data_IF_065087932978
#
_entry.id   IF_065087932978
#
_cell.length_a   1.000
_cell.length_b   1.000
_cell.length_c   1.000
_cell.angle_alpha   90.00
_cell.angle_beta   90.00
_cell.angle_gamma   90.00
#
_symmetry.space_group_name_H-M   'P 1'
#
loop_
_entity.id
_entity.type
_entity.pdbx_description
1 polymer ?
#
# COMPACT_ATOMS: atom_id res chain seq x y z
N UNK A 1 -5.61 18.34 -23.19
CA UNK A 1 -5.95 17.15 -22.24
C UNK A 1 -4.36 16.23 -21.97
N UNK A 2 -3.81 16.06 -22.83
CA UNK A 2 -2.83 15.03 -22.53
C UNK A 2 -1.73 15.76 -21.33
N UNK A 3 -1.67 16.95 -21.19
CA UNK A 3 -0.46 17.56 -20.40
C UNK A 3 -1.39 17.62 -18.62
N UNK A 4 -2.91 17.73 -18.87
CA UNK A 4 -3.60 17.56 -17.67
C UNK A 4 -3.42 16.04 -16.51
N UNK A 5 -3.11 15.01 -17.72
CA UNK A 5 -2.72 13.68 -17.32
C UNK A 5 -1.71 12.91 -16.90
N UNK A 6 -1.05 13.87 -17.59
CA UNK A 6 0.63 13.79 -17.22
C UNK A 6 0.92 14.52 -16.09
N UNK A 7 0.50 15.23 -15.46
CA UNK A 7 0.51 16.13 -14.31
C UNK A 7 -0.07 16.05 -13.11
N UNK A 8 -1.37 15.12 -13.36
CA UNK A 8 -2.53 14.48 -12.07
C UNK A 8 -1.18 13.59 -11.08
N UNK A 9 -0.55 12.81 -11.58
CA UNK A 9 0.37 12.20 -10.68
C UNK A 9 1.32 12.55 -9.94
N UNK A 10 2.11 13.81 -9.91
CA UNK A 10 2.66 14.56 -9.71
C UNK A 10 2.06 15.38 -9.00
N UNK A 11 0.56 16.09 -8.91
CA UNK A 11 0.17 16.64 -7.72
C UNK A 11 -0.30 16.31 -6.79
N UNK A 12 -0.03 14.93 -6.11
CA UNK A 12 -0.03 14.50 -5.01
C UNK A 12 1.07 14.75 -3.99
N UNK A 13 2.59 15.09 -4.61
CA UNK A 13 3.44 15.74 -4.33
C UNK A 13 3.17 16.91 -3.47
N UNK A 14 2.02 17.77 -3.61
CA UNK A 14 1.94 19.18 -3.13
C UNK A 14 1.38 18.58 -1.47
N UNK A 15 0.13 17.78 -1.43
CA UNK A 15 -0.05 17.76 -0.08
C UNK A 15 1.12 17.11 0.96
N UNK A 16 1.67 15.98 0.26
CA UNK A 16 2.61 15.21 1.06
C UNK A 16 3.94 16.26 1.61
N UNK A 17 4.20 16.96 0.62
CA UNK A 17 5.24 17.99 1.15
C UNK A 17 4.78 18.68 1.83
N UNK A 18 3.33 19.33 2.50
CA UNK A 18 2.63 20.09 3.05
C UNK A 18 2.57 19.33 4.49
N UNK A 19 2.03 18.25 4.75
CA UNK A 19 2.21 17.56 5.74
C UNK A 19 3.71 16.67 5.70
N UNK A 20 4.29 16.86 5.09
CA UNK A 20 5.87 16.60 5.90
C UNK A 20 6.81 17.67 6.43
N UNK A 21 6.12 18.78 5.95
CA UNK A 21 6.74 20.23 6.47
C UNK A 21 6.00 20.22 7.94
N UNK A 22 4.73 20.56 8.13
CA UNK A 22 3.67 20.50 9.46
C UNK A 22 4.43 19.39 10.09
N UNK A 23 4.76 18.06 10.11
CA UNK A 23 5.27 17.17 10.40
C UNK A 23 6.92 17.40 11.47
N UNK A 24 7.40 17.92 9.99
CA UNK A 24 8.76 18.80 10.80
C UNK A 24 8.74 19.61 11.84
N UNK A 25 7.84 20.43 11.72
CA UNK A 25 7.72 21.61 13.10
C UNK A 25 6.90 20.80 14.35
N UNK A 26 6.38 19.68 14.03
CA UNK A 26 5.81 19.24 15.05
C UNK A 26 6.94 18.35 15.91
N UNK A 27 7.29 17.73 15.01
CA UNK A 27 8.79 17.03 15.11
C UNK A 27 9.57 18.26 16.42
N UNK A 28 10.67 18.99 16.05
CA UNK A 28 11.05 20.04 16.19
C UNK A 28 10.68 20.75 17.70
N UNK A 29 9.21 20.69 17.67
CA UNK A 29 8.68 21.15 18.83
C UNK A 29 8.37 20.00 19.87
N UNK A 30 9.17 18.37 19.77
CA UNK A 30 9.65 17.63 20.43
C UNK A 30 7.93 16.33 20.48
N UNK A 31 7.48 16.60 19.37
CA UNK A 31 6.03 15.78 19.73
C UNK A 31 6.57 14.22 19.25
N UNK A 32 7.71 13.76 19.00
CA UNK A 32 8.13 12.29 19.26
C UNK A 32 9.15 11.90 20.71
N UNK A 33 9.11 12.84 21.30
CA UNK A 33 10.02 12.90 22.36
C UNK A 33 9.83 11.12 23.11
N UNK A 34 8.55 11.10 23.39
CA UNK A 34 8.02 9.77 23.96
C UNK A 34 8.71 8.47 23.21
N UNK A 35 8.93 8.84 21.76
CA UNK A 35 8.43 7.16 21.21
C UNK A 35 10.50 6.97 21.18
N UNK A 36 11.54 7.37 21.88
CA UNK A 36 12.84 7.04 22.18
C UNK A 36 12.62 6.01 23.19
N UNK A 37 11.62 5.73 24.04
CA UNK A 37 11.38 5.22 24.88
C UNK A 37 10.68 4.19 25.11
N UNK A 38 10.28 3.99 23.76
CA UNK A 38 9.41 2.49 23.10
C UNK A 38 10.32 1.39 23.17
N UNK A 39 10.33 0.58 23.41
CA UNK A 39 11.29 -1.28 23.43
C UNK A 39 10.86 -1.12 21.80
N UNK A 40 10.30 -1.29 20.86
CA UNK A 40 9.96 -1.79 19.66
C UNK A 40 11.66 -0.65 18.80
N UNK A 41 11.74 0.48 19.00
CA UNK A 41 12.55 1.53 18.92
C UNK A 41 14.16 0.97 19.52
N UNK A 42 14.21 -0.13 20.41
CA UNK A 42 15.52 -0.07 21.19
C UNK A 42 15.74 -1.41 21.10
N UNK A 43 14.96 -1.89 19.98
CA UNK A 43 15.38 -3.86 19.71
C UNK A 43 15.21 -4.05 18.30
N UNK A 44 14.64 -2.53 17.31
CA UNK A 44 15.07 -2.56 15.88
C UNK A 44 15.25 -1.48 15.71
N UNK A 45 15.96 -1.90 14.29
CA UNK A 45 16.68 -0.96 13.43
C UNK A 45 15.83 -0.38 12.79
N UNK A 46 14.31 -0.03 13.02
CA UNK A 46 13.19 0.81 13.02
C UNK A 46 12.64 1.69 14.23
N UNK A 47 12.16 3.07 14.36
CA UNK A 47 12.20 3.68 13.21
C UNK A 47 13.66 4.89 13.92
N UNK A 48 14.39 5.50 12.91
CA UNK A 48 15.29 6.86 12.99
C UNK A 48 14.30 7.75 12.03
N UNK A 49 13.12 8.30 13.35
CA UNK A 49 12.62 9.33 13.17
C UNK A 49 13.96 10.79 13.32
N UNK A 50 14.36 11.34 12.13
CA UNK A 50 15.43 12.69 11.86
C UNK A 50 14.38 13.62 11.73
N UNK A 51 14.86 15.17 11.73
CA UNK A 51 14.90 16.03 11.68
C UNK A 51 15.84 16.32 10.38
N UNK A 52 15.16 16.68 9.47
CA UNK A 52 16.48 17.07 8.15
C UNK A 52 17.15 17.93 8.38
N UNK A 53 18.56 17.72 8.08
CA UNK A 53 19.53 18.65 8.59
C UNK A 53 19.43 19.79 7.97
N UNK A 54 19.26 20.16 6.53
CA UNK A 54 19.30 21.64 6.05
C UNK A 54 18.00 20.84 5.32
N UNK A 55 17.46 22.48 4.25
CA UNK A 55 16.61 22.39 3.36
C UNK A 55 16.50 21.50 2.19
N UNK A 56 17.99 21.72 1.53
CA UNK A 56 18.35 20.62 0.70
C UNK A 56 17.77 18.83 0.74
N UNK A 57 18.44 18.64 2.15
CA UNK A 57 17.78 17.41 1.63
C UNK A 57 16.42 16.87 2.22
N UNK A 58 15.61 18.33 2.66
CA UNK A 58 14.05 17.97 2.50
C UNK A 58 13.71 18.02 1.19
N UNK A 59 14.13 18.79 0.24
CA UNK A 59 13.96 18.65 -1.36
C UNK A 59 14.19 17.60 -1.69
N UNK A 60 15.05 17.17 -1.59
CA UNK A 60 15.53 15.96 -2.30
C UNK A 60 15.06 14.64 -1.87
N UNK A 61 14.48 14.28 -0.26
CA UNK A 61 13.30 13.30 -0.08
C UNK A 61 11.84 14.01 -0.77
N UNK A 62 11.76 14.70 -0.66
CA UNK A 62 10.47 15.19 -1.76
C UNK A 62 10.43 14.81 -2.80
N UNK A 63 11.59 15.07 -3.60
CA UNK A 63 11.78 14.59 -4.83
C UNK A 63 12.25 12.83 -5.21
N UNK A 64 12.76 12.48 -4.13
CA UNK A 64 13.01 10.36 -4.29
C UNK A 64 11.84 10.23 -4.73
N UNK A 65 10.78 10.92 -3.86
CA UNK A 65 9.26 10.41 -3.70
C UNK A 65 8.91 9.88 -5.43
N UNK A 66 8.97 11.36 -6.42
CA UNK A 66 8.72 10.95 -7.20
C UNK A 66 9.77 10.53 -8.19
N UNK A 67 10.83 9.84 -8.49
CA UNK A 67 12.56 9.82 -9.44
C UNK A 67 12.84 8.32 -8.71
N UNK A 68 12.52 7.86 -7.31
CA UNK A 68 13.57 6.81 -6.75
C UNK A 68 13.59 5.58 -7.87
N UNK A 69 14.53 5.06 -7.97
CA UNK A 69 14.73 4.10 -8.88
C UNK A 69 16.07 3.50 -8.65
N UNK A 70 16.28 2.25 -8.77
CA UNK A 70 15.50 1.11 -8.77
C UNK A 70 14.04 1.00 -7.39
N UNK A 71 12.84 0.22 -7.02
CA UNK A 71 12.03 0.64 -6.23
C UNK A 71 12.91 0.23 -5.21
N UNK A 72 12.97 1.38 -4.30
CA UNK A 72 13.09 1.46 -2.70
C UNK A 72 12.39 2.04 -1.93
N UNK A 73 12.63 1.89 -0.28
CA UNK A 73 11.59 2.93 0.30
C UNK A 73 12.61 3.99 0.12
N UNK A 74 11.75 5.33 -0.29
CA UNK A 74 12.16 6.60 0.22
C UNK A 74 12.53 7.18 1.27
N UNK A 75 13.57 7.91 1.06
CA UNK A 75 14.23 8.18 2.79
C UNK A 75 13.21 8.72 4.04
N UNK A 76 12.36 10.01 3.21
CA UNK A 76 11.23 10.01 3.69
C UNK A 76 10.31 9.39 4.88
N UNK A 77 10.57 7.93 4.31
CA UNK A 77 9.24 6.98 5.24
C UNK A 77 9.87 6.90 6.56
N UNK A 78 11.65 6.91 6.41
CA UNK A 78 12.01 6.72 7.90
C UNK A 78 12.52 7.60 8.74
N UNK A 79 12.40 9.18 7.96
CA UNK A 79 13.06 9.98 8.75
C UNK A 79 11.89 10.92 9.45
N UNK A 80 10.87 10.77 8.35
CA UNK A 80 9.38 11.27 8.74
C UNK A 80 8.35 10.15 9.48
N UNK A 81 7.19 10.72 9.85
CA UNK A 81 6.34 9.60 10.50
C UNK A 81 5.34 8.50 9.52
N UNK A 82 5.84 8.64 8.37
CA UNK A 82 5.32 8.80 7.21
C UNK A 82 5.61 7.43 6.37
N UNK A 83 5.47 5.96 7.08
CA UNK A 83 6.41 4.76 6.93
C UNK A 83 5.69 4.36 5.92
N UNK A 84 4.12 4.90 5.06
CA UNK A 84 3.46 4.28 3.99
C UNK A 84 3.80 5.12 2.39
N UNK A 85 4.35 6.23 3.11
CA UNK A 85 4.46 6.66 1.86
C UNK A 85 5.52 6.25 0.93
N UNK A 86 6.16 5.30 0.40
CA UNK A 86 6.79 4.35 -0.16
C UNK A 86 5.84 3.79 -1.39
N UNK A 87 4.34 3.29 -0.93
CA UNK A 87 3.54 3.27 -2.06
C UNK A 87 3.37 4.67 -3.05
N UNK A 88 4.11 6.16 -3.13
CA UNK A 88 3.82 6.78 -3.31
C UNK A 88 4.60 6.88 -5.34
N UNK A 89 5.78 6.45 -4.57
CA UNK A 89 6.69 5.88 -6.11
C UNK A 89 5.89 4.88 -6.93
N UNK A 90 5.49 3.88 -6.35
CA UNK A 90 4.63 2.26 -6.81
C UNK A 90 3.93 3.15 -7.07
N UNK A 91 2.78 4.03 -7.01
CA UNK A 91 1.40 4.76 -7.80
C UNK A 91 1.60 5.50 -8.56
N UNK A 92 3.09 6.47 -8.66
CA UNK A 92 3.28 7.06 -9.35
C UNK A 92 4.22 6.70 -11.20
N UNK A 93 4.82 5.56 -10.98
CA UNK A 93 4.87 4.74 -11.88
C UNK A 93 4.16 3.85 -12.15
N UNK A 94 2.99 3.09 -11.26
CA UNK A 94 2.08 2.27 -11.81
C UNK A 94 1.10 2.33 -12.53
N UNK A 95 0.83 4.54 -12.49
CA UNK A 95 0.25 5.19 -13.39
C UNK A 95 0.87 5.59 -14.51
N UNK A 96 1.41 5.51 -15.41
CA UNK A 96 2.72 5.68 -16.03
C UNK A 96 2.48 4.34 -16.83
N UNK A 97 2.71 2.87 -16.18
CA UNK A 97 2.63 1.59 -16.70
C UNK A 97 1.35 1.28 -17.09
N UNK A 98 0.27 2.14 -16.46
CA UNK A 98 -1.09 1.95 -16.96
C UNK A 98 -1.74 2.67 -18.37
N UNK A 99 -1.17 3.68 -18.38
CA UNK A 99 -0.92 4.91 -19.99
C UNK A 99 -0.62 3.72 -20.29
N UNK A 100 0.74 3.34 -20.61
CA UNK A 100 0.83 2.79 -21.75
C UNK A 100 0.60 1.58 -21.65
N UNK A 101 -0.04 0.50 -21.00
CA UNK A 101 -0.87 -0.50 -21.15
C UNK A 101 -2.18 0.00 -21.74
N UNK A 102 -2.73 0.86 -21.37
CA UNK A 102 -4.11 1.33 -22.24
C UNK A 102 -3.87 1.99 -24.05
N UNK A 103 -2.26 2.72 -23.80
CA UNK A 103 -2.56 2.86 -25.73
C UNK A 103 -1.93 1.67 -26.33
N UNK A 104 -1.45 0.30 -25.75
CA UNK A 104 -0.89 -0.83 -26.25
C UNK A 104 -2.46 -1.56 -26.61
N UNK A 105 -3.27 -2.08 -25.56
CA UNK A 105 -4.64 -2.58 -25.52
C UNK A 105 -5.39 -2.26 -26.31
N UNK A 106 -5.22 -0.83 -26.74
CA UNK A 106 -6.54 0.03 -27.78
C UNK A 106 -5.78 -0.52 -29.25
N UNK A 107 -4.95 -1.10 -29.67
CA UNK A 107 -4.14 -1.66 -30.48
C UNK A 107 -4.86 -2.99 -30.95
N UNK A 108 -4.71 -3.64 -29.73
CA UNK A 108 -5.00 -4.89 -29.93
C UNK A 108 -6.47 -5.42 -29.96
N UNK A 109 -7.04 -5.67 -31.30
CA UNK A 109 -8.02 -5.91 -31.68
C UNK A 109 -8.93 -6.79 -31.07
N UNK A 110 -8.30 -8.12 -31.75
CA UNK A 110 -8.12 -9.29 -31.21
C UNK A 110 -8.69 -9.56 -29.54
N UNK A 111 -9.45 -10.14 -29.30
CA UNK A 111 -9.63 -10.98 -27.76
C UNK A 111 -8.66 -11.07 -26.91
N UNK A 112 -8.44 -12.67 -28.25
CA UNK A 112 -7.31 -13.71 -26.97
C UNK A 112 -5.71 -13.62 -27.09
N UNK A 113 -5.56 -11.81 -28.24
CA UNK A 113 -4.10 -11.27 -27.89
C UNK A 113 -4.34 -10.60 -26.90
N UNK A 114 -5.07 -9.36 -26.74
CA UNK A 114 -5.30 -8.51 -25.78
C UNK A 114 -5.50 -9.19 -24.36
N UNK A 115 -6.07 -10.58 -24.04
CA UNK A 115 -6.15 -11.47 -23.25
C UNK A 115 -4.33 -12.13 -23.07
N UNK A 116 -4.00 -12.20 -23.83
CA UNK A 116 -2.03 -13.08 -24.10
C UNK A 116 -1.26 -11.83 -23.19
N UNK A 117 -1.62 -10.66 -23.90
CA UNK A 117 -0.75 -9.47 -23.61
C UNK A 117 -0.83 -9.50 -22.01
N UNK A 118 -2.25 -8.98 -21.12
CA UNK A 118 -2.43 -9.38 -19.85
C UNK A 118 -1.48 -10.14 -19.41
N UNK A 119 -1.66 -11.32 -19.88
CA UNK A 119 -1.09 -12.63 -19.29
C UNK A 119 0.37 -12.26 -18.93
N UNK A 120 0.86 -11.93 -20.28
CA UNK A 120 2.21 -12.29 -20.44
C UNK A 120 3.07 -10.71 -19.65
N UNK A 121 2.27 -9.32 -19.54
CA UNK A 121 2.87 -8.67 -18.69
C UNK A 121 2.81 -8.60 -17.64
N UNK A 122 1.79 -9.40 -16.73
CA UNK A 122 1.82 -9.79 -15.80
C UNK A 122 2.54 -10.63 -14.94
N UNK A 123 2.75 -11.96 -15.57
CA UNK A 123 3.95 -13.06 -15.28
C UNK A 123 5.59 -12.22 -15.35
N UNK A 124 5.53 -11.47 -16.41
CA UNK A 124 6.62 -10.60 -16.15
C UNK A 124 7.02 -10.15 -15.71
N UNK A 125 6.23 -8.87 -15.18
CA UNK A 125 6.25 -8.13 -13.82
C UNK A 125 6.50 -8.89 -12.67
N UNK A 126 5.58 -10.08 -12.65
CA UNK A 126 5.37 -10.63 -10.94
C UNK A 126 6.97 -11.72 -11.33
N UNK A 127 7.87 -12.15 -12.50
CA UNK A 127 8.99 -12.25 -11.96
C UNK A 127 9.77 -11.79 -11.68
N UNK A 128 10.27 -10.19 -12.76
CA UNK A 128 11.21 -9.24 -12.40
C UNK A 128 10.87 -8.35 -11.11
N UNK A 129 10.18 -9.46 -10.09
CA UNK A 129 9.48 -8.16 -8.96
C UNK A 129 9.47 -6.51 -8.44
N UNK A 130 8.21 -6.69 -9.89
CA UNK A 130 7.78 -5.45 -10.13
C UNK A 130 6.03 -5.48 -9.80
N UNK A 131 5.35 -4.60 -9.14
CA UNK A 131 4.32 -4.05 -8.98
C UNK A 131 3.66 -3.77 -10.28
N UNK A 132 4.24 -4.07 -11.26
CA UNK A 132 3.32 -3.78 -12.62
C UNK A 132 2.64 -4.91 -12.22
N UNK A 133 2.59 -6.04 -11.86
CA UNK A 133 1.71 -6.96 -12.50
C UNK A 133 0.31 -7.02 -11.69
N UNK A 134 0.07 -6.34 -10.69
CA UNK A 134 -1.06 -5.86 -9.93
C UNK A 134 -1.45 -4.86 -10.63
N UNK A 135 -0.94 -3.55 -11.44
CA UNK A 135 -1.82 -2.50 -12.46
C UNK A 135 -2.10 -3.30 -13.67
N UNK A 136 -1.81 -4.45 -14.40
CA UNK A 136 -1.92 -5.06 -15.45
C UNK A 136 -2.96 -5.75 -15.05
N UNK A 137 -3.41 -6.68 -14.05
CA UNK A 137 -4.53 -7.08 -13.91
C UNK A 137 -5.66 -6.32 -13.89
N UNK A 138 -5.16 -5.25 -12.69
CA UNK A 138 -6.58 -4.12 -12.67
C UNK A 138 -6.75 -3.43 -14.28
N UNK A 139 -6.27 -3.35 -15.37
CA UNK A 139 -6.10 -3.32 -16.54
C UNK A 139 -7.70 -4.37 -17.09
N UNK A 140 -6.98 -5.46 -17.16
CA UNK A 140 -7.68 -7.06 -17.49
C UNK A 140 -9.65 -6.48 -16.99
N UNK A 141 -9.15 -6.39 -15.21
CA UNK A 141 -10.60 -6.36 -14.71
C UNK A 141 -11.05 -5.10 -15.36
N UNK A 142 -10.77 -3.82 -15.49
CA UNK A 142 -11.44 -2.91 -16.16
C UNK A 142 -12.00 -2.92 -17.25
N UNK A 143 -11.10 -3.67 -18.24
CA UNK A 143 -11.47 -3.92 -19.10
C UNK A 143 -12.70 -5.21 -20.06
N UNK A 144 -12.82 -6.56 -19.01
CA UNK A 144 -13.45 -7.28 -18.51
C UNK A 144 -14.78 -6.75 -18.83
N UNK A 145 -15.09 -5.69 -17.33
CA UNK A 145 -15.83 -4.88 -17.04
C UNK A 145 -16.85 -3.84 -18.37
N UNK A 146 -15.78 -3.06 -18.95
CA UNK A 146 -16.00 -2.06 -19.48
C UNK A 146 -16.45 -2.63 -21.22
N UNK A 147 -15.65 -3.40 -21.62
CA UNK A 147 -15.96 -3.77 -23.10
C UNK A 147 -16.36 -5.23 -22.87
N UNK A 148 -16.72 -5.92 -22.07
CA UNK A 148 -16.95 -7.30 -22.11
C UNK A 148 -18.47 -7.63 -21.44
N UNK A 149 -18.49 -6.40 -20.30
CA UNK A 149 -19.75 -6.48 -19.24
C UNK A 149 -20.05 -7.57 -18.44
N UNK A 150 -18.85 -8.78 -18.73
CA UNK A 150 -18.96 -10.00 -17.81
C UNK A 150 -19.73 -10.13 -17.01
N UNK A 151 -19.80 -9.13 -16.12
CA UNK A 151 -20.58 -9.80 -14.83
C UNK A 151 -22.03 -9.19 -15.14
N UNK A 152 -22.54 -8.51 -16.08
CA UNK A 152 -24.22 -8.34 -15.91
C UNK A 152 -24.29 -9.31 -17.21
N UNK A 153 -23.43 -9.77 -18.31
CA UNK A 153 -24.10 -10.50 -19.47
C UNK A 153 -23.23 -11.76 -19.03
N UNK A 154 -23.19 -12.63 -18.09
CA UNK A 154 -22.30 -13.55 -18.60
C UNK A 154 -22.50 -14.37 -16.80
N UNK A 155 -21.56 -13.47 -16.07
CA UNK A 155 -21.38 -14.40 -14.47
C UNK A 155 -22.44 -14.30 -13.63
N UNK A 156 -23.53 -13.32 -13.13
CA UNK A 156 -24.09 -13.47 -12.30
C UNK A 156 -25.81 -14.45 -13.48
N UNK A 157 -26.07 -14.37 -14.52
CA UNK A 157 -27.02 -15.27 -15.20
C UNK A 157 -26.59 -16.67 -14.64
N UNK A 158 -25.32 -16.80 -14.18
CA UNK A 158 -24.71 -18.58 -14.38
C UNK A 158 -24.49 -18.67 -13.06
N UNK A 159 -25.19 -18.88 -11.84
CA UNK A 159 -25.34 -19.15 -10.45
C UNK A 159 -23.95 -19.75 -10.17
N UNK A 160 -24.17 -21.34 -10.81
CA UNK A 160 -22.88 -22.33 -10.39
C UNK A 160 -21.76 -21.88 -10.98
N UNK A 161 -21.63 -21.06 -11.71
CA UNK A 161 -20.22 -20.14 -12.02
C UNK A 161 -20.13 -19.50 -11.03
N UNK A 162 -20.74 -18.25 -10.84
CA UNK A 162 -20.99 -17.35 -9.82
C UNK A 162 -20.14 -17.77 -8.02
N UNK A 163 -20.78 -18.51 -7.72
CA UNK A 163 -20.71 -18.96 -6.38
C UNK A 163 -19.56 -19.38 -6.36
N UNK A 164 -19.03 -20.68 -7.20
CA UNK A 164 -17.92 -21.05 -6.98
C UNK A 164 -16.42 -20.35 -6.95
N UNK A 165 -17.10 -19.45 -8.25
CA UNK A 165 -15.87 -17.98 -8.35
C UNK A 165 -15.57 -17.34 -7.44
N UNK A 166 -16.64 -17.02 -6.76
CA UNK A 166 -16.82 -15.96 -5.48
C UNK A 166 -15.95 -16.55 -4.37
N UNK A 167 -16.64 -17.75 -4.27
CA UNK A 167 -16.31 -18.80 -2.77
C UNK A 167 -14.80 -18.71 -2.74
N UNK A 168 -14.47 -18.93 -3.98
CA UNK A 168 -12.76 -19.31 -4.56
C UNK A 168 -11.86 -18.09 -4.54
N UNK A 169 -12.23 -16.79 -4.82
CA UNK A 169 -11.86 -15.68 -4.86
C UNK A 169 -11.73 -15.33 -3.26
N UNK A 170 -13.00 -15.93 -2.18
CA UNK A 170 -12.73 -14.80 -0.99
C UNK A 170 -12.11 -16.07 -0.43
N UNK A 171 -11.81 -17.46 -0.54
CA UNK A 171 -10.71 -18.19 0.42
C UNK A 171 -9.61 -17.79 -0.29
N UNK A 172 -9.38 -17.53 -1.64
CA UNK A 172 -8.01 -17.35 -2.02
C UNK A 172 -7.37 -15.63 -1.20
N UNK A 173 -8.33 -14.84 -1.15
CA UNK A 173 -8.34 -13.17 0.14
C UNK A 173 -7.67 -13.81 1.36
N UNK A 174 -9.08 -14.43 1.93
CA UNK A 174 -8.29 -14.72 3.20
C UNK A 174 -7.18 -15.76 3.81
N UNK A 175 -6.98 -16.83 2.86
CA UNK A 175 -5.40 -18.09 2.77
C UNK A 175 -4.71 -16.75 2.92
N UNK A 176 -4.81 -15.95 1.66
CA UNK A 176 -3.30 -15.19 1.80
C UNK A 176 -3.07 -14.13 2.55
N UNK A 177 -4.44 -13.54 3.15
CA UNK A 177 -3.71 -12.69 4.57
C UNK A 177 -3.78 -13.43 5.48
N UNK A 178 -3.85 -14.70 5.69
CA UNK A 178 -3.48 -15.63 6.80
C UNK A 178 -1.90 -16.50 6.64
N UNK A 179 -1.51 -16.44 5.65
CA UNK A 179 -0.26 -17.18 5.26
C UNK A 179 1.03 -16.79 6.84
N UNK A 180 0.81 -15.49 6.40
CA UNK A 180 1.90 -15.04 7.23
C UNK A 180 2.16 -15.78 8.79
N UNK A 181 0.43 -15.85 9.17
CA UNK A 181 0.21 -16.62 10.49
C UNK A 181 0.70 -18.64 10.24
N UNK A 182 0.36 -18.59 9.39
CA UNK A 182 0.56 -20.26 8.92
C UNK A 182 2.06 -20.80 9.10
N UNK A 183 2.92 -19.45 8.54
CA UNK A 183 4.51 -19.80 8.71
C UNK A 183 5.07 -19.68 10.06
N UNK A 184 3.86 -19.16 11.00
CA UNK A 184 4.26 -19.35 12.56
C UNK A 184 4.19 -20.46 12.91
N UNK A 185 3.22 -21.44 12.99
CA UNK A 185 3.26 -22.53 12.51
C UNK A 185 3.71 -23.71 12.18
N UNK A 186 3.73 -23.48 11.04
CA UNK A 186 4.92 -24.66 9.69
C UNK A 186 6.05 -24.26 9.97
N UNK A 187 6.52 -23.33 10.69
CA UNK A 187 8.01 -22.79 10.05
C UNK A 187 9.03 -22.48 8.78
N UNK A 188 7.84 -22.63 7.72
CA UNK A 188 8.04 -22.50 6.31
C UNK A 188 8.16 -21.14 6.22
N UNK A 189 8.62 -20.60 5.88
CA UNK A 189 9.07 -19.32 5.03
C UNK A 189 8.73 -18.95 4.14
N UNK A 190 7.17 -18.97 3.49
CA UNK A 190 6.64 -18.72 1.76
C UNK A 190 7.27 -17.63 1.33
N UNK A 191 7.05 -16.57 1.90
CA UNK A 191 7.61 -15.50 1.38
C UNK A 191 8.84 -15.39 0.86
N UNK A 192 9.94 -16.33 1.72
CA UNK A 192 11.60 -16.17 1.55
C UNK A 192 11.76 -16.90 0.44
N UNK A 193 10.56 -18.29 0.53
CA UNK A 193 11.20 -19.45 -0.60
C UNK A 193 10.51 -18.88 -2.18
N UNK A 194 9.47 -18.25 -2.05
CA UNK A 194 8.94 -17.44 -3.19
C UNK A 194 9.86 -16.30 -3.91
N UNK A 195 10.73 -15.40 -2.51
CA UNK A 195 11.72 -14.26 -3.06
C UNK A 195 13.17 -14.97 -3.72
N UNK A 196 13.17 -16.18 -3.68
CA UNK A 196 14.17 -16.95 -4.24
C UNK A 196 14.02 -17.51 -5.97
N UNK A 197 12.55 -17.60 -5.98
CA UNK A 197 12.71 -17.72 -7.47
C UNK A 197 12.68 -16.93 -8.40
N UNK A 198 12.88 -15.69 -8.13
CA UNK A 198 13.33 -14.41 -8.49
C UNK A 198 14.79 -14.14 -9.10
N UNK A 199 14.70 -13.20 -10.22
CA UNK A 199 15.94 -13.14 -11.05
C UNK A 199 16.85 -12.08 -9.80
N UNK A 200 17.70 -12.34 -9.71
CA UNK A 200 18.98 -11.54 -9.01
C UNK A 200 19.86 -10.82 -10.34
N UNK A 201 19.49 -9.35 -9.89
CA UNK A 201 19.94 -8.31 -11.24
C UNK A 201 21.20 -8.61 -11.59
N UNK A 202 22.29 -8.60 -10.57
CA UNK A 202 23.50 -8.58 -10.51
C UNK A 202 24.57 -9.87 -11.40
N UNK A 203 23.48 -11.07 -11.16
CA UNK A 203 24.14 -12.34 -11.42
C UNK A 203 23.36 -13.14 -12.88
N UNK A 204 22.16 -12.11 -13.11
CA UNK A 204 20.96 -13.29 -13.84
C UNK A 204 20.65 -14.68 -13.31
N UNK A 205 21.22 -15.13 -11.98
CA UNK A 205 20.68 -16.08 -11.66
C UNK A 205 19.21 -16.33 -10.98
N UNK A 206 19.19 -17.30 -10.31
CA UNK A 206 17.69 -16.81 -9.01
C UNK A 206 18.51 -16.21 -7.72
N UNK A 207 17.76 -15.59 -7.27
CA UNK A 207 18.22 -15.59 -5.81
C UNK A 207 18.28 -16.56 -5.09
N UNK A 208 17.77 -17.35 -5.02
CA UNK A 208 18.21 -18.82 -4.10
C UNK A 208 19.63 -19.19 -4.78
N UNK A 209 20.09 -19.82 -6.16
CA UNK A 209 21.25 -20.22 -6.49
C UNK A 209 22.52 -18.88 -6.49
N UNK A 210 22.11 -17.07 -6.31
CA UNK A 210 22.67 -16.34 -5.74
C UNK A 210 23.13 -16.02 -4.35
N UNK A 211 22.84 -16.75 -3.62
CA UNK A 211 22.80 -16.94 -2.07
C UNK A 211 22.49 -15.79 -1.82
N UNK A 212 21.05 -15.02 -2.50
CA UNK A 212 20.98 -13.79 -2.15
C UNK A 212 19.18 -13.30 -1.54
N UNK A 213 18.70 -15.31 -1.13
CA UNK A 213 17.34 -15.10 -0.98
C UNK A 213 17.27 -15.17 0.75
N UNK A 214 16.95 -13.83 1.23
CA UNK A 214 17.07 -12.76 2.55
C UNK A 214 15.71 -13.06 2.28
N UNK A 215 14.81 -13.05 3.94
CA UNK A 215 13.25 -12.40 3.90
C UNK A 215 13.28 -11.09 2.75
N UNK A 216 12.27 -11.38 2.22
CA UNK A 216 12.14 -10.11 0.99
C UNK A 216 11.42 -8.83 2.20
N UNK A 217 11.96 -7.60 1.72
CA UNK A 217 11.86 -6.35 2.83
C UNK A 217 10.47 -5.94 2.21
N UNK A 218 9.65 -4.81 3.00
CA UNK A 218 7.88 -5.12 3.28
C UNK A 218 7.98 -4.35 1.59
N UNK A 219 8.36 -3.53 1.33
CA UNK A 219 8.05 -3.06 0.06
C UNK A 219 8.32 -3.83 -1.68
N UNK A 220 8.59 -4.81 -1.39
CA UNK A 220 8.80 -5.89 -1.97
C UNK A 220 7.42 -6.59 -2.17
N UNK A 221 6.94 -6.85 -3.78
CA UNK A 221 5.97 -7.16 -4.35
C UNK A 221 5.65 -8.95 -3.59
N UNK A 222 5.11 -9.10 -3.15
CA UNK A 222 4.45 -10.84 -2.71
C UNK A 222 3.65 -11.89 -3.16
N UNK A 223 4.03 -12.72 -3.80
CA UNK A 223 2.53 -13.53 -4.80
C UNK A 223 1.25 -13.03 -3.72
N UNK A 224 1.48 -14.06 -2.65
CA UNK A 224 0.61 -13.68 -1.16
C UNK A 224 -0.17 -12.34 -1.25
N UNK A 225 0.11 -11.35 -1.32
CA UNK A 225 -0.13 -9.97 -1.55
C UNK A 225 -1.02 -9.53 -2.74
N UNK A 226 -0.31 -10.24 -3.78
CA UNK A 226 -1.09 -10.51 -5.45
C UNK A 226 -1.68 -10.79 -5.17
N UNK A 227 -1.96 -11.78 -5.24
CA UNK A 227 -3.24 -12.96 -5.37
C UNK A 227 -4.40 -12.38 -4.31
N UNK A 228 -4.05 -12.31 -2.77
CA UNK A 228 -4.83 -11.60 -1.98
C UNK A 228 -5.60 -9.99 -2.27
N UNK A 229 -4.73 -9.26 -3.19
CA UNK A 229 -5.36 -7.68 -3.50
C UNK A 229 -6.66 -8.06 -5.11
N UNK A 230 -5.71 -9.29 -5.61
CA UNK A 230 -6.78 -9.28 -7.18
C UNK A 230 -8.06 -9.91 -6.83
N UNK A 231 -8.02 -10.88 -5.95
CA UNK A 231 -9.39 -11.41 -5.43
C UNK A 231 -10.13 -10.68 -4.52
N UNK A 232 -9.38 -9.80 -3.41
CA UNK A 232 -10.26 -8.76 -2.68
C UNK A 232 -10.95 -8.18 -3.28
N UNK A 233 -10.45 -7.45 -4.06
CA UNK A 233 -10.92 -6.60 -5.55
C UNK A 233 -11.98 -7.33 -5.98
N UNK A 234 -11.88 -8.20 -6.60
CA UNK A 234 -12.60 -9.62 -7.68
C UNK A 234 -14.10 -10.02 -6.72
N UNK A 235 -13.96 -10.24 -5.28
CA UNK A 235 -15.00 -10.15 -4.69
C UNK A 235 -15.70 -8.96 -4.48
N UNK A 236 -15.58 -8.23 -4.48
CA UNK A 236 -16.13 -6.25 -4.07
C UNK A 236 -16.58 -6.32 -5.51
N UNK A 237 -15.77 -6.04 -6.57
CA UNK A 237 -16.14 -6.16 -7.96
C UNK A 237 -17.52 -6.88 -8.15
N UNK A 238 -17.66 -8.12 -8.01
CA UNK A 238 -19.01 -8.91 -8.37
C UNK A 238 -19.54 -9.30 -7.32
N UNK A 239 -19.48 -8.92 -5.91
CA UNK A 239 -20.83 -9.16 -5.02
C UNK A 239 -21.59 -7.34 -5.19
N UNK A 240 -23.00 -7.42 -5.42
CA UNK A 240 -23.56 -6.75 -5.31
C UNK A 240 -23.73 -6.62 -3.78
N UNK A 241 -24.32 -7.16 -3.16
CA UNK A 241 -24.29 -7.43 -0.97
C UNK A 241 -23.11 -6.31 -0.84
N UNK A 242 -21.60 -6.60 -1.13
CA UNK A 242 -20.31 -6.26 -0.45
C UNK A 242 -20.46 -4.57 -1.30
N UNK A 243 -20.78 -4.40 -2.78
CA UNK A 243 -20.82 -2.92 -2.68
C UNK A 243 -21.88 -2.60 -2.37
N UNK A 244 -23.37 -2.98 -1.84
CA UNK A 244 -23.61 -2.31 -1.42
C UNK A 244 -23.96 -1.85 0.16
N UNK A 245 -22.72 -2.74 0.85
CA UNK A 245 -22.50 -2.62 2.28
C UNK A 245 -21.57 -1.21 2.08
N UNK A 246 -20.49 -1.52 1.10
CA UNK A 246 -19.22 -0.63 1.03
C UNK A 246 -20.03 0.82 0.83
N UNK A 247 -21.41 0.51 0.41
CA UNK A 247 -22.02 2.09 -0.51
C UNK A 247 -22.47 2.64 1.21
N UNK A 248 -22.63 2.34 2.47
CA UNK A 248 -23.16 2.82 3.39
C UNK A 248 -22.99 3.94 3.59
N UNK A 249 -23.40 4.74 3.46
CA UNK A 249 -23.46 6.69 4.10
C UNK A 249 -22.34 6.75 5.05
N UNK A 250 -22.23 6.06 6.25
CA UNK A 250 -21.14 6.39 7.23
C UNK A 250 -19.41 5.75 6.86
N UNK A 251 -19.41 5.07 5.75
CA UNK A 251 -18.32 4.87 4.83
C UNK A 251 -17.78 5.47 3.76
N UNK A 252 -19.12 6.61 3.31
CA UNK A 252 -19.12 7.40 2.65
C UNK A 252 -18.20 8.76 3.51
N UNK A 253 -18.87 9.28 4.40
CA UNK A 253 -18.95 10.49 5.00
C UNK A 253 -17.17 10.11 4.99
N UNK A 254 -16.35 8.88 5.45
CA UNK A 254 -15.23 8.86 5.50
C UNK A 254 -14.03 8.93 4.53
N UNK A 255 -14.84 8.91 3.28
CA UNK A 255 -13.98 8.71 1.90
C UNK A 255 -13.03 10.05 1.52
N UNK A 256 -13.92 11.31 1.83
CA UNK A 256 -13.19 12.56 1.48
C UNK A 256 -12.13 12.26 2.22
N UNK A 257 -11.63 11.74 3.76
CA UNK A 257 -10.94 11.80 4.32
C UNK A 257 -10.02 10.62 4.56
N UNK A 258 -9.66 9.80 3.58
CA UNK A 258 -8.95 8.77 2.99
C UNK A 258 -7.48 9.22 3.46
N UNK A 259 -7.47 10.29 2.20
CA UNK A 259 -5.98 10.83 2.27
C UNK A 259 -5.11 11.56 3.16
N UNK A 260 -6.04 12.24 3.48
CA UNK A 260 -5.27 13.08 5.02
C UNK A 260 -5.35 11.93 6.00
N UNK A 261 -6.16 10.80 6.33
CA UNK A 261 -5.65 9.56 7.12
C UNK A 261 -4.52 8.55 6.64
N UNK A 262 -4.32 8.59 5.31
CA UNK A 262 -2.88 8.26 4.81
C UNK A 262 -1.57 8.64 5.48
N UNK A 263 -1.89 10.00 5.11
CA UNK A 263 -0.50 11.21 5.22
C UNK A 263 -0.17 10.96 6.87
N UNK A 264 -1.43 11.51 7.65
CA UNK A 264 -0.87 11.51 9.18
C UNK A 264 -1.11 10.52 9.94
N UNK A 265 -1.47 9.61 9.69
CA UNK A 265 -1.45 8.39 10.83
C UNK A 265 -0.35 8.14 11.38
N UNK A 266 0.62 7.91 10.72
CA UNK A 266 1.61 7.05 11.33
C UNK A 266 2.32 7.97 12.41
N UNK A 267 2.29 9.69 11.82
CA UNK A 267 2.52 10.61 12.75
C UNK A 267 1.79 10.65 14.13
N UNK A 268 0.35 10.52 14.18
CA UNK A 268 -0.10 10.39 15.15
C UNK A 268 0.02 8.89 16.35
N UNK A 269 0.44 7.82 15.39
CA UNK A 269 0.66 6.86 15.97
C UNK A 269 2.37 6.88 16.72
N UNK A 270 2.71 7.70 16.42
CA UNK A 270 4.31 7.57 16.96
C UNK A 270 4.70 8.85 17.63
N UNK A 271 3.59 9.44 17.59
CA UNK A 271 3.42 10.88 18.40
C UNK A 271 2.56 10.74 20.08
N UNK A 272 1.65 10.99 20.03
CA UNK A 272 0.40 10.95 20.57
C UNK A 272 0.55 8.55 21.17
N UNK A 273 0.46 8.10 20.25
CA UNK A 273 0.51 6.87 20.87
C UNK A 273 1.37 6.28 21.81
N UNK A 274 3.57 6.93 21.56
CA UNK A 274 4.34 6.30 22.10
C UNK A 274 4.12 7.28 23.55
N UNK A 275 3.49 8.40 23.44
CA UNK A 275 3.18 9.60 25.04
C UNK A 275 1.79 8.22 25.89
N UNK A 276 0.94 7.63 25.53
CA UNK A 276 0.10 7.03 25.92
C UNK A 276 0.84 5.56 26.24
N UNK A 277 0.90 4.91 25.40
CA UNK A 277 1.89 3.66 25.90
C UNK A 277 2.48 3.79 27.15
N UNK A 278 3.50 5.06 27.19
CA UNK A 278 4.53 5.16 27.98
C UNK A 278 3.95 5.39 29.31
N UNK A 279 2.99 6.56 28.69
CA UNK A 279 2.02 7.19 30.23
C UNK A 279 1.44 6.13 31.15
N UNK A 280 0.74 5.25 30.09
CA UNK A 280 0.23 4.06 30.83
C UNK A 280 0.62 3.07 31.16
N UNK A 281 1.80 2.61 30.87
CA UNK A 281 2.97 1.45 31.28
C UNK A 281 3.50 2.16 32.95
N UNK A 282 4.14 3.84 32.61
CA UNK A 282 4.57 3.82 33.63
C UNK A 282 3.94 3.72 34.85
N UNK A 283 2.18 3.85 34.78
CA UNK A 283 1.24 3.64 35.99
C UNK A 283 0.97 1.92 36.67
N UNK A 284 1.78 1.19 35.76
CA UNK A 284 1.80 -0.06 36.57
C UNK A 284 1.05 -0.71 35.64
N UNK A 285 0.00 -0.27 34.73
CA UNK A 285 -0.82 -1.22 34.03
C UNK A 285 -0.10 -2.23 33.39
N UNK A 286 -0.92 -3.33 33.07
CA UNK A 286 -0.98 -4.31 32.20
C UNK A 286 -0.70 -4.25 30.40
N UNK A 287 0.10 -4.57 30.16
CA UNK A 287 0.42 -4.41 28.32
C UNK A 287 -0.72 -4.58 27.49
N UNK A 288 -2.02 -5.44 27.68
CA UNK A 288 -2.82 -5.87 26.76
C UNK A 288 -3.84 -3.95 26.89
N UNK A 289 -3.99 -4.10 28.23
CA UNK A 289 -4.80 -2.59 28.51
C UNK A 289 -3.94 -1.27 28.29
N UNK A 290 -2.55 -1.73 28.62
CA UNK A 290 -2.40 -0.23 27.70
C UNK A 290 -1.81 -0.14 25.89
N UNK A 291 -1.94 -1.05 25.41
CA UNK A 291 -2.31 -1.40 24.26
C UNK A 291 -3.28 -0.94 23.64
N UNK A 292 -4.57 -1.67 24.27
CA UNK A 292 -6.01 -0.82 23.96
C UNK A 292 -6.13 0.17 24.12
N UNK A 293 -5.84 0.90 25.24
CA UNK A 293 -6.24 2.57 25.34
C UNK A 293 -5.29 3.32 24.82
N UNK A 294 -4.04 2.81 24.38
CA UNK A 294 -2.89 3.23 23.29
C UNK A 294 -4.03 3.35 21.90
N UNK A 295 -4.56 1.96 21.29
CA UNK A 295 -5.32 2.05 19.70
C UNK A 295 -6.34 3.30 20.32
N UNK A 296 -6.84 3.03 21.04
CA UNK A 296 -7.99 4.17 21.70
C UNK A 296 -7.97 5.06 21.02
N UNK A 297 -6.69 5.49 21.75
CA UNK A 297 -6.21 7.67 21.98
C UNK A 297 -5.52 7.42 20.23
N UNK A 298 -4.87 6.85 20.25
CA UNK A 298 -4.49 7.44 18.54
C UNK A 298 -6.07 7.20 17.65
N UNK A 299 -6.57 6.57 17.59
CA UNK A 299 -7.52 6.12 16.40
C UNK A 299 -8.77 7.57 16.45
N UNK A 300 -8.58 7.69 17.97
CA UNK A 300 -9.81 8.72 18.65
C UNK A 300 -9.03 10.48 18.16
N UNK A 301 -7.65 10.44 18.37
CA UNK A 301 -7.02 11.73 17.42
C UNK A 301 -7.14 11.47 16.37
N UNK A 302 -7.04 10.58 15.63
CA UNK A 302 -6.74 10.32 14.71
C UNK A 302 -8.18 11.02 13.47
N UNK A 303 -9.31 10.56 14.17
CA UNK A 303 -10.80 10.99 13.69
C UNK A 303 -10.56 12.51 14.05
N UNK A 304 -10.28 13.22 15.34
CA UNK A 304 -10.31 14.55 15.79
C UNK A 304 -9.43 15.63 15.09
N UNK A 305 -8.43 14.96 14.27
CA UNK A 305 -7.84 15.96 13.36
C UNK A 305 -8.18 16.00 11.86
N UNK A 306 -9.37 15.11 11.34
CA UNK A 306 -9.50 15.10 9.96
C UNK A 306 -10.63 16.06 9.60
N UNK A 307 -10.95 17.11 10.69
CA UNK A 307 -12.25 17.98 10.16
C UNK A 307 -11.34 19.43 9.59
N UNK A 308 -9.55 19.15 10.38
CA UNK A 308 -8.63 20.21 10.40
C UNK A 308 -7.81 20.22 9.24
N UNK A 309 -7.42 18.77 9.04
CA UNK A 309 -6.30 18.73 8.27
C UNK A 309 -6.65 18.42 6.63
N UNK A 310 -8.40 18.05 6.62
CA UNK A 310 -8.97 17.10 5.35
C UNK A 310 -9.40 18.52 4.20
N UNK A 311 -9.44 20.15 4.63
CA UNK A 311 -10.06 21.09 4.03
C UNK A 311 -8.97 21.67 3.23
N UNK A 312 -7.67 21.85 3.95
CA UNK A 312 -6.33 22.20 3.31
C UNK A 312 -5.58 20.95 2.41
N UNK A 313 -5.94 19.77 2.60
CA UNK A 313 -5.36 18.97 1.90
C UNK A 313 -5.78 18.65 0.64
N UNK A 314 -7.04 19.18 0.90
CA UNK A 314 -8.32 19.06 -0.72
C UNK A 314 -7.84 20.32 -1.46
N UNK A 315 -8.05 20.94 -1.24
CA UNK A 315 -7.28 22.42 -1.32
C UNK A 315 -6.64 22.65 -2.35
N UNK A 316 -5.27 21.52 -2.14
CA UNK A 316 -3.86 21.36 -2.96
C UNK A 316 -4.08 20.82 -4.03
#
# INVERSE_FOLDING_TARGET
MAQKIVARPFRLLTPVASIAFLEYFLMDAGALNWLEYLPSVTWSDWPFTAIASNPGTFISEILQLAFLIPNAAPMITNNYCTGVLWTIPVQLQGAWQTLLGLIMIRQIKTPWKRFSFYVFCTVMHWYALSWGSYYYVGILLADLDLTYKYKQKWLWPHPWIYWPVLILMACTAIGGFSIDLVTQHTGVNYAQIEYGWHPDVKTGLTLAQAQSASYPDYFIPRLNAFLTTITMQGVVEISPTLQKILSIKMLQWLFPHIFSIYLIHGFVMWSVGSWAMISMFSHGYPYWLCTLITAIVCYGTLFAVLPILTPPIEAL
#
